data_IF_031936762206
#
_entry.id   IF_031936762206
#
_cell.length_a   1.000
_cell.length_b   1.000
_cell.length_c   1.000
_cell.angle_alpha   90.00
_cell.angle_beta   90.00
_cell.angle_gamma   90.00
#
_symmetry.space_group_name_H-M   'P 1'
#
loop_
_entity.id
_entity.type
_entity.pdbx_description
1 polymer ?
#
# COMPACT_ATOMS: atom_id res chain seq x y z
N UNK A 1 44.39 20.70 23.28
CA UNK A 1 43.34 21.53 23.19
C UNK A 1 42.87 22.18 21.82
N UNK A 2 43.53 22.66 21.14
CA UNK A 2 43.46 23.07 19.75
C UNK A 2 42.01 21.85 18.63
N UNK A 3 43.03 20.90 18.79
CA UNK A 3 42.29 19.35 17.79
C UNK A 3 40.95 18.79 18.47
N UNK A 4 40.74 18.92 20.07
CA UNK A 4 39.60 18.43 19.93
C UNK A 4 37.96 19.06 20.13
N UNK A 5 38.31 20.71 19.91
CA UNK A 5 37.65 21.42 19.64
C UNK A 5 37.05 21.46 17.90
N UNK A 6 37.93 21.04 17.04
CA UNK A 6 37.87 21.18 15.43
C UNK A 6 37.10 19.89 15.58
N UNK A 7 37.51 18.67 16.30
CA UNK A 7 37.21 17.47 15.63
C UNK A 7 35.03 17.37 16.33
N UNK A 8 35.00 18.16 17.40
CA UNK A 8 34.05 18.30 17.42
C UNK A 8 32.96 19.21 16.95
N UNK A 9 33.61 20.34 16.59
CA UNK A 9 32.82 21.24 15.66
C UNK A 9 32.59 20.13 14.30
N UNK A 10 33.67 19.17 13.60
CA UNK A 10 33.41 18.93 12.50
C UNK A 10 32.25 17.71 12.59
N UNK A 11 31.98 17.25 13.89
CA UNK A 11 31.04 15.88 14.41
C UNK A 11 29.95 16.56 14.24
N UNK A 12 29.92 17.86 14.84
CA UNK A 12 28.20 18.38 14.96
C UNK A 12 27.63 18.73 13.36
N UNK A 13 28.65 19.42 13.12
CA UNK A 13 28.43 20.41 11.24
C UNK A 13 28.03 19.08 10.48
N UNK A 14 29.06 17.67 10.68
CA UNK A 14 27.98 16.73 9.53
C UNK A 14 27.16 15.98 10.22
N UNK A 15 26.73 15.84 11.99
CA UNK A 15 25.50 15.76 12.65
C UNK A 15 24.39 16.14 12.06
N UNK A 16 24.19 17.68 12.10
CA UNK A 16 23.29 18.75 11.71
C UNK A 16 22.96 18.43 10.24
N UNK A 17 24.15 18.76 9.41
CA UNK A 17 24.18 18.24 7.74
C UNK A 17 23.13 16.81 7.50
N UNK A 18 23.31 15.93 7.80
CA UNK A 18 22.62 14.19 7.88
C UNK A 18 21.49 14.81 8.71
N UNK A 19 20.94 15.33 9.40
CA UNK A 19 20.10 15.59 10.18
C UNK A 19 18.90 17.00 9.11
N UNK A 20 19.09 17.73 8.59
CA UNK A 20 18.52 18.62 8.04
C UNK A 20 18.06 17.51 6.31
N UNK A 21 19.53 16.93 5.89
CA UNK A 21 19.20 16.32 4.67
C UNK A 21 17.96 14.91 5.22
N UNK A 22 17.38 14.15 6.44
CA UNK A 22 16.85 13.38 6.53
C UNK A 22 15.59 14.47 6.76
N UNK A 23 15.48 15.64 7.20
CA UNK A 23 14.14 16.21 7.37
C UNK A 23 13.26 16.76 5.77
N UNK A 24 14.38 17.24 5.29
CA UNK A 24 14.17 17.31 3.81
C UNK A 24 13.28 16.17 2.95
N UNK A 25 14.26 14.89 3.16
CA UNK A 25 13.65 14.02 2.82
C UNK A 25 12.63 13.27 3.22
N UNK A 26 12.37 13.68 4.36
CA UNK A 26 10.82 12.98 5.08
C UNK A 26 9.88 14.13 4.81
N UNK A 27 10.19 15.32 4.46
CA UNK A 27 9.29 16.26 4.27
C UNK A 27 8.60 16.04 2.64
N UNK A 28 9.88 15.87 1.38
CA UNK A 28 9.49 15.32 0.01
C UNK A 28 9.04 14.35 0.29
N UNK A 29 9.30 12.86 0.95
CA UNK A 29 8.59 12.14 0.90
C UNK A 29 6.71 12.12 1.35
N UNK A 30 6.58 12.58 2.82
CA UNK A 30 4.97 12.78 3.22
C UNK A 30 4.37 13.86 2.24
N UNK A 31 5.05 14.57 0.96
CA UNK A 31 4.23 15.69 0.73
C UNK A 31 3.70 14.69 -0.88
N UNK A 32 4.90 13.60 -0.97
CA UNK A 32 4.69 12.70 -1.96
C UNK A 32 3.29 11.60 -1.95
N UNK A 33 3.41 11.35 -0.44
CA UNK A 33 2.16 10.28 0.26
C UNK A 33 1.37 11.22 0.51
N UNK A 34 1.34 12.33 0.97
CA UNK A 34 -0.17 12.95 1.12
C UNK A 34 -0.87 12.90 -0.34
N UNK A 35 0.01 13.56 -1.36
CA UNK A 35 -0.43 13.84 -2.77
C UNK A 35 -1.15 12.15 -3.42
N UNK A 36 -0.71 11.59 -3.26
CA UNK A 36 -1.26 9.58 -3.05
C UNK A 36 -2.56 9.30 -2.25
N UNK A 37 -2.00 9.91 -0.98
CA UNK A 37 -3.14 9.52 -0.11
C UNK A 37 -4.54 10.46 -0.55
N UNK A 38 -4.54 11.36 -0.85
CA UNK A 38 -5.76 12.12 -1.84
C UNK A 38 -6.11 11.53 -2.98
N UNK A 39 -5.28 11.25 -3.80
CA UNK A 39 -5.46 10.68 -5.11
C UNK A 39 -6.20 8.70 -4.15
N UNK A 40 -5.65 8.24 -4.13
CA UNK A 40 -6.11 7.00 -3.13
C UNK A 40 -7.37 7.10 -2.50
N UNK A 41 -7.69 8.07 -1.56
CA UNK A 41 -8.60 8.29 -0.95
C UNK A 41 -9.91 8.71 -1.91
N UNK A 42 -10.07 9.24 -2.88
CA UNK A 42 -10.85 9.29 -3.65
C UNK A 42 -11.17 8.00 -4.91
N UNK A 43 -10.02 7.02 -5.11
CA UNK A 43 -10.74 5.89 -5.62
C UNK A 43 -10.77 5.07 -4.52
N UNK A 44 -10.76 4.87 -2.98
CA UNK A 44 -11.18 4.49 -2.09
C UNK A 44 -12.61 4.88 -1.58
N UNK A 45 -13.10 5.82 -1.76
CA UNK A 45 -14.32 6.18 -1.65
C UNK A 45 -14.79 5.63 -3.18
N UNK A 46 -14.70 5.90 -4.58
CA UNK A 46 -15.33 5.25 -5.57
C UNK A 46 -15.12 3.49 -5.03
N UNK A 47 -14.05 3.10 -4.64
CA UNK A 47 -14.29 1.27 -4.17
C UNK A 47 -14.81 1.02 -3.21
N UNK A 48 -15.27 1.89 -2.18
CA UNK A 48 -16.06 1.33 -0.86
C UNK A 48 -17.77 1.43 -1.64
N UNK A 49 -17.70 2.20 -2.27
CA UNK A 49 -19.14 2.57 -3.01
C UNK A 49 -19.51 1.50 -4.07
N UNK A 50 -18.23 0.90 -4.85
CA UNK A 50 -18.20 -0.41 -5.40
C UNK A 50 -18.22 -1.57 -4.91
N UNK A 51 -17.34 -1.52 -3.82
CA UNK A 51 -17.79 -2.78 -3.01
C UNK A 51 -18.82 -2.91 -2.07
N UNK A 52 -19.45 -2.29 -1.69
CA UNK A 52 -20.71 -1.97 -1.31
C UNK A 52 -22.04 -2.49 -2.07
N UNK A 53 -21.80 -1.83 -4.02
CA UNK A 53 -22.63 -2.82 -4.76
C UNK A 53 -22.65 -4.33 -5.29
N UNK A 54 -21.19 -4.41 -5.08
CA UNK A 54 -20.37 -6.01 -5.26
C UNK A 54 -20.51 -7.06 -4.37
N UNK A 55 -21.15 -6.75 -2.80
CA UNK A 55 -21.24 -7.65 -1.72
C UNK A 55 -22.34 -8.61 -1.61
N UNK A 56 -22.56 -8.89 -2.84
CA UNK A 56 -23.18 -10.09 -3.38
C UNK A 56 -22.24 -11.09 -4.27
N UNK A 57 -21.45 -11.13 -5.00
CA UNK A 57 -20.33 -11.80 -5.25
C UNK A 57 -19.01 -12.62 -4.59
N UNK A 58 -19.00 -13.49 -3.94
CA UNK A 58 -18.04 -13.95 -3.09
C UNK A 58 -17.22 -14.91 -4.08
N UNK A 59 -15.84 -15.22 -4.11
CA UNK A 59 -15.39 -15.82 -5.06
C UNK A 59 -15.42 -17.52 -4.30
N UNK A 60 -15.69 -18.23 -5.05
CA UNK A 60 -15.81 -19.69 -4.55
C UNK A 60 -14.61 -20.62 -5.53
N UNK A 61 -14.31 -21.83 -4.81
CA UNK A 61 -13.06 -22.61 -5.11
C UNK A 61 -13.31 -24.32 -5.79
N UNK A 62 -13.14 -24.41 -6.75
CA UNK A 62 -14.52 -25.62 -7.21
C UNK A 62 -13.51 -26.88 -6.34
N UNK A 63 -13.97 -27.70 -5.77
CA UNK A 63 -13.67 -28.76 -5.46
C UNK A 63 -12.75 -29.77 -5.82
N UNK A 64 -13.46 -29.81 -7.43
CA UNK A 64 -12.87 -30.99 -8.43
C UNK A 64 -11.58 -30.41 -8.77
N UNK A 65 -11.37 -28.78 -9.36
CA UNK A 65 -9.85 -28.82 -9.89
C UNK A 65 -9.36 -27.12 -9.44
N UNK A 66 -9.90 -27.17 -8.63
CA UNK A 66 -9.26 -26.08 -7.57
C UNK A 66 -9.80 -24.49 -8.47
N UNK A 67 -10.12 -24.37 -9.24
CA UNK A 67 -10.51 -23.11 -10.12
C UNK A 67 -11.60 -22.03 -9.21
N UNK A 68 -10.63 -20.89 -9.06
CA UNK A 68 -11.48 -20.17 -8.60
C UNK A 68 -12.69 -19.39 -9.18
N UNK A 69 -13.98 -19.18 -9.03
CA UNK A 69 -14.80 -18.57 -9.91
C UNK A 69 -15.80 -17.84 -9.31
N UNK A 70 -16.87 -17.35 -10.02
CA UNK A 70 -18.15 -16.22 -8.70
C UNK A 70 -18.83 -17.51 -8.39
N UNK A 71 -19.25 -16.99 -6.93
CA UNK A 71 -20.39 -17.28 -6.34
C UNK A 71 -21.86 -17.62 -7.09
N UNK A 72 -21.91 -16.94 -7.75
CA UNK A 72 -23.56 -16.75 -8.91
C UNK A 72 -22.99 -17.98 -9.43
N UNK A 73 -22.09 -18.40 -9.59
CA UNK A 73 -22.33 -19.56 -10.92
C UNK A 73 -22.00 -21.01 -10.17
N UNK A 74 -23.64 -21.77 -11.01
CA UNK A 74 -23.87 -23.07 -10.19
C UNK A 74 -22.74 -24.19 -10.34
N UNK A 75 -21.94 -24.03 -11.23
CA UNK A 75 -21.18 -24.78 -11.74
C UNK A 75 -19.70 -23.96 -12.19
N UNK A 76 -18.58 -25.02 -12.15
CA UNK A 76 -17.54 -24.54 -11.65
C UNK A 76 -17.14 -24.17 -13.99
N UNK A 77 -16.76 -23.40 -14.19
CA UNK A 77 -16.60 -22.93 -16.06
C UNK A 77 -15.31 -23.66 -16.24
N UNK A 78 -14.59 -24.36 -15.57
CA UNK A 78 -13.35 -25.11 -16.36
C UNK A 78 -13.63 -26.51 -15.90
N UNK A 79 -14.62 -27.42 -15.14
CA UNK A 79 -14.89 -28.55 -14.85
C UNK A 79 -16.40 -29.35 -14.89
N UNK A 80 -17.22 -27.74 -14.95
CA UNK A 80 -18.69 -27.92 -15.28
C UNK A 80 -19.34 -28.98 -14.09
N UNK A 81 -18.51 -29.04 -13.21
CA UNK A 81 -18.78 -29.87 -11.70
C UNK A 81 -19.70 -28.73 -11.32
N UNK A 82 -20.77 -29.72 -10.85
CA UNK A 82 -22.15 -28.68 -10.05
C UNK A 82 -21.99 -28.14 -8.53
N UNK A 83 -21.83 -26.94 -8.43
CA UNK A 83 -21.55 -26.64 -7.02
C UNK A 83 -22.75 -27.09 -6.19
N UNK A 84 -21.95 -28.72 -5.20
CA UNK A 84 -23.05 -28.69 -4.19
C UNK A 84 -22.50 -28.77 -2.87
#
# INVERSE_FOLDING_TARGET
>A
MFGEATLVAVLAASSLAVSVITLILVLVLWRRVKVQTEKAASLQAGALQAASASAGSGVVFCRSCGTQYDSAATACPDCKTARA
#
